data_IF_904017602493
#
_entry.id   IF_904017602493
#
_cell.length_a   1.000
_cell.length_b   1.000
_cell.length_c   1.000
_cell.angle_alpha   90.00
_cell.angle_beta   90.00
_cell.angle_gamma   90.00
#
_symmetry.space_group_name_H-M   'P 1'
#
loop_
_entity.id
_entity.type
_entity.pdbx_description
1 polymer ?
#
# COMPACT_ATOMS: atom_id res chain seq x y z
N UNK A 1 13.81 -27.08 -38.92
CA UNK A 1 12.01 -26.58 -39.80
C UNK A 1 11.86 -25.51 -39.07
N UNK A 2 11.43 -24.38 -39.56
CA UNK A 2 10.75 -23.24 -38.91
C UNK A 2 9.63 -23.23 -39.19
N UNK A 3 8.57 -23.67 -38.45
CA UNK A 3 6.77 -23.80 -38.53
C UNK A 3 6.44 -22.45 -37.42
N UNK A 4 5.93 -21.76 -37.74
CA UNK A 4 4.72 -21.15 -36.87
C UNK A 4 3.33 -21.97 -36.28
N UNK A 5 3.31 -21.50 -35.19
CA UNK A 5 2.21 -22.42 -34.50
C UNK A 5 1.25 -22.90 -35.33
N UNK A 6 1.10 -22.04 -36.28
CA UNK A 6 -0.52 -22.19 -36.78
C UNK A 6 -0.13 -23.40 -38.13
N UNK A 7 1.16 -23.69 -38.72
CA UNK A 7 1.29 -24.81 -39.28
C UNK A 7 1.70 -25.78 -38.76
N UNK A 8 2.15 -25.61 -37.19
CA UNK A 8 1.81 -26.95 -37.07
C UNK A 8 0.95 -27.68 -35.87
N UNK A 9 -0.01 -26.05 -35.79
CA UNK A 9 -1.82 -27.06 -35.90
C UNK A 9 -1.58 -27.78 -37.36
N UNK A 10 -2.31 -27.04 -38.17
CA UNK A 10 -2.37 -27.59 -39.48
C UNK A 10 -1.48 -29.14 -39.58
N UNK A 11 -0.51 -29.05 -39.07
CA UNK A 11 0.50 -30.51 -39.50
C UNK A 11 -0.04 -31.56 -38.42
N UNK A 12 -0.46 -30.96 -36.99
CA UNK A 12 -0.92 -32.09 -35.97
C UNK A 12 -2.18 -32.75 -36.16
N UNK A 13 -3.14 -31.46 -36.89
CA UNK A 13 -4.33 -31.79 -37.37
C UNK A 13 -4.66 -32.80 -38.16
N UNK A 14 -3.44 -33.24 -39.54
CA UNK A 14 -3.27 -33.77 -40.45
C UNK A 14 -2.86 -35.13 -40.15
N UNK A 15 -2.19 -35.93 -39.17
CA UNK A 15 -1.76 -36.50 -38.36
C UNK A 15 -2.67 -36.69 -37.36
N UNK A 16 -3.86 -36.78 -37.31
CA UNK A 16 -5.54 -37.09 -36.80
C UNK A 16 -5.12 -37.01 -35.28
N UNK A 17 -4.06 -35.82 -34.48
CA UNK A 17 -4.19 -35.31 -33.46
C UNK A 17 -5.46 -34.49 -33.29
N UNK A 18 -6.09 -34.01 -31.96
CA UNK A 18 -7.16 -33.39 -31.86
C UNK A 18 -6.59 -32.22 -31.10
N UNK A 19 -6.34 -30.83 -31.28
CA UNK A 19 -6.04 -29.94 -30.69
C UNK A 19 -7.22 -28.82 -30.28
N UNK A 20 -6.94 -28.24 -29.32
CA UNK A 20 -8.00 -27.16 -28.91
C UNK A 20 -7.21 -25.93 -28.20
N UNK A 21 -7.15 -24.89 -28.85
CA UNK A 21 -6.48 -23.58 -29.02
C UNK A 21 -6.86 -22.15 -28.75
N UNK A 22 -6.32 -21.43 -28.69
CA UNK A 22 -6.61 -19.66 -28.32
C UNK A 22 -6.34 -18.74 -28.99
N UNK A 23 -6.76 -18.06 -29.99
CA UNK A 23 -6.24 -17.53 -30.67
C UNK A 23 -5.87 -15.54 -29.60
N UNK A 24 -4.63 -15.07 -29.77
CA UNK A 24 -4.44 -13.92 -28.77
C UNK A 24 -4.83 -13.12 -30.03
N UNK A 25 -4.61 -11.54 -29.21
CA UNK A 25 -4.80 -10.78 -29.60
C UNK A 25 -4.05 -9.66 -30.17
N UNK A 26 -2.91 -10.40 -30.24
CA UNK A 26 -1.50 -10.00 -31.32
C UNK A 26 -1.80 -10.83 -32.47
N UNK A 27 -2.42 -11.49 -32.83
CA UNK A 27 -2.37 -12.61 -33.99
C UNK A 27 -1.97 -13.79 -33.68
N UNK A 28 -1.08 -14.38 -32.70
CA UNK A 28 -0.55 -15.50 -32.38
C UNK A 28 -1.57 -16.83 -31.44
N UNK A 29 -1.12 -17.65 -31.71
CA UNK A 29 -1.91 -18.63 -31.36
C UNK A 29 -1.53 -19.30 -29.63
N UNK A 30 -2.46 -20.23 -29.09
CA UNK A 30 -1.90 -20.76 -27.80
C UNK A 30 -2.76 -22.14 -27.94
N UNK A 31 -2.14 -23.11 -27.74
CA UNK A 31 -2.16 -24.80 -27.61
C UNK A 31 -2.80 -24.98 -26.19
N UNK A 32 -3.82 -25.32 -26.27
CA UNK A 32 -4.50 -25.60 -24.73
C UNK A 32 -4.98 -26.90 -24.14
N UNK A 33 -4.72 -27.57 -25.34
CA UNK A 33 -4.94 -28.88 -25.05
C UNK A 33 -4.81 -29.84 -26.44
N UNK A 34 -3.96 -31.25 -26.70
CA UNK A 34 -3.84 -32.17 -26.95
C UNK A 34 -3.93 -33.42 -27.00
N UNK A 35 -4.92 -34.34 -27.68
CA UNK A 35 -5.05 -35.25 -27.45
C UNK A 35 -5.81 -35.59 -25.66
N UNK A 36 -6.17 -34.69 -25.57
CA UNK A 36 -7.05 -35.14 -23.96
C UNK A 36 -5.86 -34.46 -23.14
N UNK A 37 -4.44 -34.29 -23.74
CA UNK A 37 -3.73 -33.77 -22.32
C UNK A 37 -3.83 -32.02 -22.28
N UNK A 38 -3.81 -31.52 -21.64
CA UNK A 38 -3.90 -30.23 -20.88
C UNK A 38 -3.19 -29.40 -20.46
N UNK A 39 -2.84 -28.26 -21.04
CA UNK A 39 -1.48 -27.46 -21.13
C UNK A 39 -1.48 -25.67 -20.73
N UNK A 40 -0.75 -25.65 -20.12
CA UNK A 40 -1.04 -23.75 -19.24
C UNK A 40 0.19 -23.05 -19.90
N UNK A 41 -0.57 -22.07 -20.96
CA UNK A 41 0.07 -20.92 -21.34
C UNK A 41 1.31 -21.58 -22.91
N UNK A 42 2.36 -20.99 -22.48
CA UNK A 42 3.12 -21.50 -23.04
C UNK A 42 3.55 -22.87 -23.34
N UNK A 43 3.50 -23.61 -22.86
CA UNK A 43 3.66 -25.56 -22.72
C UNK A 43 3.71 -26.14 -23.74
N UNK A 44 2.08 -25.91 -24.07
CA UNK A 44 1.44 -26.28 -25.35
C UNK A 44 2.01 -26.05 -26.55
N UNK A 45 2.34 -25.10 -27.10
CA UNK A 45 3.38 -24.28 -27.97
C UNK A 45 4.53 -24.87 -28.21
N UNK A 46 5.19 -25.14 -26.97
CA UNK A 46 6.39 -26.13 -27.17
C UNK A 46 6.76 -27.59 -27.06
N UNK A 47 5.46 -28.00 -26.60
CA UNK A 47 5.06 -29.70 -26.51
C UNK A 47 4.62 -29.64 -27.96
N UNK A 48 4.02 -29.05 -28.85
CA UNK A 48 3.33 -28.84 -30.35
C UNK A 48 4.47 -29.17 -31.30
N UNK A 49 5.50 -28.16 -31.18
CA UNK A 49 7.10 -28.48 -32.18
C UNK A 49 7.45 -29.63 -31.44
N UNK A 50 7.82 -30.35 -30.43
CA UNK A 50 8.45 -31.27 -30.13
C UNK A 50 8.15 -32.30 -31.28
N UNK A 51 6.64 -32.67 -31.07
CA UNK A 51 5.70 -33.34 -31.91
C UNK A 51 6.07 -33.66 -33.55
N UNK A 52 6.49 -32.00 -33.61
CA UNK A 52 6.59 -32.11 -35.25
C UNK A 52 7.76 -32.08 -36.08
N UNK A 53 9.12 -31.97 -34.70
CA UNK A 53 10.51 -31.49 -34.91
C UNK A 53 10.64 -30.34 -34.97
N UNK A 54 9.97 -29.52 -34.81
CA UNK A 54 9.65 -27.88 -35.68
C UNK A 54 10.94 -26.93 -34.66
N UNK A 55 11.69 -26.63 -34.94
CA UNK A 55 12.57 -25.43 -34.22
C UNK A 55 12.63 -23.87 -34.07
N UNK A 56 12.73 -23.40 -33.11
CA UNK A 56 12.26 -21.90 -33.07
C UNK A 56 12.98 -21.40 -33.84
N UNK A 57 12.22 -20.06 -34.76
CA UNK A 57 12.81 -19.10 -35.94
C UNK A 57 13.66 -18.41 -34.70
N UNK A 58 15.03 -18.25 -35.96
CA UNK A 58 15.98 -17.26 -35.51
C UNK A 58 15.74 -16.44 -34.85
N UNK A 59 14.92 -15.43 -34.99
CA UNK A 59 14.59 -14.01 -34.49
C UNK A 59 14.09 -14.80 -33.31
N UNK A 60 13.59 -15.60 -32.53
CA UNK A 60 12.71 -15.87 -31.61
C UNK A 60 13.86 -16.89 -30.53
N UNK A 61 15.03 -17.16 -31.59
CA UNK A 61 15.80 -17.74 -30.26
C UNK A 61 16.57 -16.87 -30.46
N UNK A 62 16.99 -15.95 -30.79
CA UNK A 62 18.19 -14.74 -30.58
C UNK A 62 17.06 -14.09 -29.18
N UNK A 63 15.88 -13.32 -29.69
CA UNK A 63 15.36 -12.74 -28.05
C UNK A 63 14.93 -13.91 -27.07
N UNK A 64 15.11 -15.21 -27.28
CA UNK A 64 15.08 -15.91 -26.17
C UNK A 64 16.44 -15.96 -25.62
N UNK A 65 17.63 -15.93 -26.20
CA UNK A 65 18.98 -16.12 -25.80
C UNK A 65 19.07 -14.67 -25.05
N UNK A 66 18.43 -13.33 -25.86
CA UNK A 66 18.70 -11.85 -24.66
C UNK A 66 17.72 -12.65 -23.63
N UNK A 67 16.81 -13.02 -23.47
CA UNK A 67 15.70 -12.86 -22.49
C UNK A 67 16.74 -14.46 -21.27
N UNK A 68 16.98 -15.09 -21.84
CA UNK A 68 18.57 -16.15 -21.03
C UNK A 68 19.08 -15.64 -20.85
N UNK A 69 20.07 -14.32 -20.33
CA UNK A 69 20.69 -14.35 -19.04
C UNK A 69 21.10 -13.34 -18.52
N UNK A 70 21.11 -11.97 -17.87
CA UNK A 70 21.22 -11.84 -16.79
C UNK A 70 22.02 -13.43 -15.73
N UNK A 71 23.56 -13.30 -16.00
CA UNK A 71 24.32 -13.93 -14.72
C UNK A 71 23.42 -13.70 -13.75
N UNK A 72 23.16 -14.09 -12.85
CA UNK A 72 22.49 -14.01 -11.54
C UNK A 72 22.86 -12.32 -10.92
N UNK A 73 22.03 -11.77 -11.36
CA UNK A 73 21.72 -10.57 -10.48
C UNK A 73 22.37 -11.07 -9.03
N UNK A 74 23.88 -11.04 -8.33
CA UNK A 74 23.54 -11.29 -6.89
C UNK A 74 22.69 -10.49 -6.89
N UNK A 75 21.76 -11.31 -5.90
CA UNK A 75 20.61 -10.64 -5.44
C UNK A 75 21.04 -9.45 -4.21
N UNK A 76 20.70 -8.05 -4.44
CA UNK A 76 21.32 -7.46 -3.39
C UNK A 76 20.91 -7.25 -2.51
N UNK A 77 22.36 -7.44 -1.37
CA UNK A 77 21.91 -8.13 -0.27
C UNK A 77 21.27 -6.80 0.21
N UNK A 78 19.48 -7.14 0.77
CA UNK A 78 18.91 -6.31 1.17
C UNK A 78 19.19 -5.95 2.44
N UNK A 79 19.16 -4.54 2.93
CA UNK A 79 20.20 -3.92 4.19
C UNK A 79 19.40 -4.43 4.95
N UNK A 80 20.26 -4.99 6.19
CA UNK A 80 19.55 -6.01 7.34
C UNK A 80 19.43 -4.67 7.94
N UNK A 81 17.41 -4.88 8.67
CA UNK A 81 16.45 -4.37 9.30
C UNK A 81 16.98 -4.81 11.01
N UNK A 82 17.23 -3.60 12.03
CA UNK A 82 17.53 -3.62 13.22
C UNK A 82 16.14 -4.59 14.11
N UNK A 83 16.25 -5.43 14.92
CA UNK A 83 15.26 -6.21 15.58
C UNK A 83 14.24 -5.18 16.13
N UNK A 84 14.62 -4.04 16.88
CA UNK A 84 14.01 -2.84 17.36
C UNK A 84 12.82 -2.38 16.39
N UNK A 85 13.57 -2.37 14.93
CA UNK A 85 12.31 -1.86 13.77
C UNK A 85 11.44 -2.70 13.19
N UNK A 86 11.83 -4.17 13.45
CA UNK A 86 11.22 -4.95 13.31
C UNK A 86 9.71 -5.36 14.15
N UNK A 87 10.11 -5.47 15.74
CA UNK A 87 9.35 -5.41 16.59
C UNK A 87 8.15 -4.11 16.81
N UNK A 88 9.11 -2.97 16.28
CA UNK A 88 7.94 -2.11 15.95
C UNK A 88 6.71 -2.14 14.55
N UNK A 89 7.30 -2.40 13.63
CA UNK A 89 6.64 -2.75 12.49
C UNK A 89 5.34 -3.65 12.72
N UNK A 90 5.75 -5.17 13.04
CA UNK A 90 5.11 -6.18 13.74
C UNK A 90 4.21 -5.57 14.73
N UNK A 91 4.45 -4.32 15.86
CA UNK A 91 3.33 -3.72 16.66
C UNK A 91 2.21 -3.03 15.45
N UNK A 92 2.80 -2.11 14.57
CA UNK A 92 1.94 -1.32 13.56
C UNK A 92 0.84 -2.45 13.34
N UNK A 93 1.69 -3.27 12.68
CA UNK A 93 1.14 -4.29 11.41
C UNK A 93 -0.33 -5.35 12.20
N UNK A 94 0.02 -5.71 13.65
CA UNK A 94 -1.20 -6.31 14.68
C UNK A 94 -2.22 -5.20 14.74
N UNK A 95 -1.69 -3.62 15.03
CA UNK A 95 -2.65 -2.80 15.68
C UNK A 95 -3.82 -2.52 13.89
N UNK A 96 -2.74 -2.58 13.43
CA UNK A 96 -3.59 -1.99 12.02
C UNK A 96 -4.68 -3.24 11.73
N UNK A 97 -4.39 -4.03 11.58
CA UNK A 97 -5.21 -5.41 11.11
C UNK A 97 -6.13 -5.76 12.26
N UNK A 98 -6.21 -5.66 13.47
CA UNK A 98 -7.05 -5.44 14.99
C UNK A 98 -8.36 -4.75 14.42
N UNK A 99 -7.95 -3.19 13.72
CA UNK A 99 -8.58 -2.12 14.05
C UNK A 99 -9.49 -1.57 12.21
N UNK A 100 -8.63 -2.43 11.71
CA UNK A 100 -8.66 -2.08 9.84
C UNK A 100 -8.71 -2.82 9.16
N UNK A 101 -9.53 -4.43 9.33
CA UNK A 101 -9.32 -5.49 8.72
C UNK A 101 -9.40 -5.41 7.03
N UNK A 102 -10.27 -4.48 6.52
CA UNK A 102 -10.51 -4.04 5.14
C UNK A 102 -9.40 -2.94 4.37
N UNK A 103 -8.68 -2.67 5.71
CA UNK A 103 -7.65 -1.61 4.57
C UNK A 103 -5.93 -1.70 4.17
N UNK A 104 -6.14 -1.98 2.83
CA UNK A 104 -5.14 -2.15 2.19
C UNK A 104 -4.24 -0.73 2.42
N UNK A 105 -3.04 -1.25 2.64
CA UNK A 105 -1.84 -0.67 2.97
C UNK A 105 -1.22 -0.25 4.24
N UNK A 106 -1.39 -1.24 5.00
CA UNK A 106 -0.12 -0.99 6.35
C UNK A 106 1.16 -0.95 5.97
N UNK A 107 1.99 -0.74 6.83
CA UNK A 107 3.44 -0.17 6.64
C UNK A 107 4.05 -1.48 6.39
N UNK A 108 5.19 -1.52 5.48
CA UNK A 108 5.59 -2.80 4.44
C UNK A 108 7.04 -2.71 4.93
N UNK A 109 7.90 -4.03 4.72
CA UNK A 109 9.09 -4.15 5.15
C UNK A 109 10.14 -3.21 3.83
N UNK A 110 9.34 -3.28 3.13
CA UNK A 110 9.90 -2.07 1.37
C UNK A 110 9.88 -1.13 1.93
N UNK A 111 8.88 -0.50 2.68
CA UNK A 111 8.70 1.19 3.04
C UNK A 111 9.75 1.16 4.03
N UNK A 112 9.90 0.51 5.24
CA UNK A 112 10.56 0.63 6.44
C UNK A 112 12.38 1.06 6.10
N UNK A 113 12.63 -0.20 5.06
CA UNK A 113 14.05 -0.10 4.58
C UNK A 113 14.49 0.82 3.75
N UNK A 114 13.40 1.68 3.18
CA UNK A 114 13.85 2.84 2.42
C UNK A 114 13.74 3.70 3.41
N UNK A 115 12.87 3.97 4.42
CA UNK A 115 12.81 5.16 4.96
C UNK A 115 14.29 4.85 6.60
N UNK A 116 14.24 3.75 7.39
CA UNK A 116 15.67 3.53 7.13
C UNK A 116 17.13 3.79 6.87
N UNK A 117 16.70 3.41 5.27
CA UNK A 117 17.96 4.05 4.79
C UNK A 117 18.21 5.59 4.31
N UNK A 118 17.25 6.05 4.33
CA UNK A 118 17.21 7.65 3.93
C UNK A 118 16.98 8.68 5.55
N UNK A 119 16.49 8.00 6.26
CA UNK A 119 16.75 8.83 7.81
C UNK A 119 16.96 8.42 9.00
N UNK A 120 17.69 6.79 9.16
CA UNK A 120 18.16 6.72 9.80
C UNK A 120 17.35 5.56 10.65
N UNK A 121 17.51 5.16 12.02
CA UNK A 121 16.46 4.12 12.78
C UNK A 121 15.95 4.88 13.37
N UNK A 122 16.54 6.23 14.19
CA UNK A 122 15.19 6.63 15.19
C UNK A 122 14.61 7.61 14.42
N UNK A 123 14.74 8.10 13.11
CA UNK A 123 13.45 9.12 12.61
C UNK A 123 12.64 7.53 12.37
N UNK A 124 12.90 6.33 11.98
CA UNK A 124 12.17 5.02 11.56
C UNK A 124 11.48 4.74 12.69
N UNK A 125 11.51 4.38 14.09
CA UNK A 125 11.38 4.29 14.88
C UNK A 125 9.82 5.08 15.71
N UNK A 126 10.59 6.40 15.35
CA UNK A 126 9.30 7.56 15.36
C UNK A 126 8.20 7.53 14.80
N UNK A 127 8.36 7.33 12.92
CA UNK A 127 7.57 6.99 11.83
C UNK A 127 6.25 6.20 12.33
N UNK A 128 7.29 4.76 12.60
CA UNK A 128 6.40 3.76 13.14
C UNK A 128 5.81 4.05 14.61
N UNK A 129 6.09 4.43 15.48
CA UNK A 129 5.19 5.18 16.85
C UNK A 129 3.71 5.69 15.90
N UNK A 130 4.00 6.87 15.37
CA UNK A 130 3.28 7.68 14.71
C UNK A 130 2.00 6.82 14.23
N UNK A 131 3.07 5.83 13.37
CA UNK A 131 1.66 5.14 12.85
C UNK A 131 1.05 4.13 13.37
N UNK A 132 1.39 3.85 14.94
CA UNK A 132 0.92 3.01 15.50
C UNK A 132 -0.14 3.67 16.31
N UNK A 133 0.33 4.61 16.99
CA UNK A 133 -1.21 6.00 17.65
C UNK A 133 -2.29 5.64 16.77
N UNK A 134 -2.04 6.20 15.61
CA UNK A 134 -2.88 6.33 14.05
C UNK A 134 -3.62 5.67 14.05
N UNK A 135 -3.55 3.96 14.10
CA UNK A 135 -3.72 2.81 14.03
C UNK A 135 -4.57 2.12 15.11
N UNK A 136 -4.45 3.15 16.33
CA UNK A 136 -5.40 2.78 17.49
C UNK A 136 -6.61 4.01 17.55
N UNK A 137 -6.46 4.62 16.51
CA UNK A 137 -7.86 5.81 16.70
C UNK A 137 -6.95 7.04 17.20
N UNK A 138 -5.84 7.65 17.62
CA UNK A 138 -5.23 8.51 17.99
C UNK A 138 -4.84 9.24 16.77
N UNK A 139 -4.88 10.73 16.82
CA UNK A 139 -5.26 12.03 16.02
C UNK A 139 -3.41 11.96 15.64
N UNK A 140 -2.65 12.23 14.68
CA UNK A 140 -1.92 13.23 14.68
C UNK A 140 -1.61 14.52 15.37
N UNK A 141 -0.17 14.45 16.25
CA UNK A 141 -0.19 15.65 17.45
C UNK A 141 -0.10 16.70 16.58
N UNK A 142 0.51 16.81 15.38
CA UNK A 142 0.79 18.17 14.62
C UNK A 142 -0.74 18.64 14.04
N UNK A 143 -1.84 17.45 14.00
CA UNK A 143 -3.06 18.26 13.99
C UNK A 143 -3.85 18.54 15.13
N UNK A 144 -3.07 17.96 16.17
CA UNK A 144 -3.90 18.71 17.59
C UNK A 144 -3.07 20.00 18.40
N UNK A 145 -2.02 20.11 17.76
CA UNK A 145 -1.31 20.95 18.30
C UNK A 145 -2.04 22.40 17.07
N UNK A 146 -1.99 21.73 15.96
CA UNK A 146 -2.60 23.06 15.07
C UNK A 146 -4.29 23.45 15.40
N UNK A 147 -4.86 22.94 16.75
CA UNK A 147 -5.98 23.22 16.68
C UNK A 147 -5.95 24.03 18.10
N UNK A 148 -5.13 23.74 18.79
CA UNK A 148 -4.65 24.55 20.29
C UNK A 148 -3.95 25.62 19.52
N UNK A 149 -3.24 25.80 19.15
CA UNK A 149 -2.52 27.66 18.48
C UNK A 149 -3.93 27.92 17.49
N UNK A 150 -5.08 27.58 17.16
CA UNK A 150 -6.00 28.43 16.61
C UNK A 150 -6.71 29.07 17.79
N UNK A 151 -6.77 28.46 18.88
CA UNK A 151 -7.81 28.70 19.79
C UNK A 151 -6.91 29.99 20.81
N UNK A 152 -5.62 29.58 20.48
CA UNK A 152 -4.79 30.46 21.42
C UNK A 152 -4.13 31.98 20.86
N UNK A 153 -4.69 31.63 19.05
CA UNK A 153 -4.40 32.82 18.65
C UNK A 153 -5.56 33.51 18.94
N UNK A 154 -6.82 33.44 18.79
CA UNK A 154 -8.16 34.11 19.33
C UNK A 154 -8.18 34.68 20.67
N UNK A 155 -7.74 33.67 21.08
CA UNK A 155 -7.88 34.06 22.83
C UNK A 155 -6.80 35.02 23.16
N UNK A 156 -5.65 35.63 22.60
CA UNK A 156 -4.74 36.46 22.21
C UNK A 156 -5.03 38.16 21.88
N UNK A 157 -6.70 37.75 21.60
CA UNK A 157 -7.41 39.19 20.75
C UNK A 157 -8.37 39.11 21.80
N UNK A 158 -9.42 38.08 22.51
CA UNK A 158 -10.40 38.64 23.64
C UNK A 158 -9.93 37.38 24.32
N UNK A 159 -9.90 37.42 25.42
CA UNK A 159 -9.74 35.93 26.93
C UNK A 159 -11.25 35.93 27.14
N UNK A 160 -11.19 34.63 27.17
CA UNK A 160 -12.28 33.94 27.77
C UNK A 160 -11.72 32.60 28.60
N UNK A 161 -12.02 32.21 29.44
CA UNK A 161 -11.59 31.51 30.48
C UNK A 161 -11.96 30.42 30.19
N UNK A 162 -13.21 29.96 29.82
CA UNK A 162 -13.46 29.00 29.30
C UNK A 162 -12.64 28.03 28.16
N UNK A 163 -12.41 28.99 27.42
CA UNK A 163 -11.85 28.22 26.30
C UNK A 163 -10.06 28.63 27.02
N UNK A 164 -9.68 28.57 27.76
CA UNK A 164 -8.22 28.43 28.25
C UNK A 164 -8.22 27.04 28.68
N UNK A 165 -9.43 26.72 30.06
CA UNK A 165 -9.78 25.61 29.99
C UNK A 165 -9.53 24.52 29.05
N UNK A 166 -10.58 24.67 27.40
CA UNK A 166 -10.60 23.76 26.87
C UNK A 166 -8.79 23.62 26.34
N UNK A 167 -7.71 24.61 25.93
CA UNK A 167 -6.23 24.39 25.66
C UNK A 167 -6.12 23.18 26.93
N UNK A 168 -5.62 23.48 27.75
CA UNK A 168 -5.71 22.78 29.08
C UNK A 168 -5.85 21.15 29.09
N UNK A 169 -7.28 20.85 28.47
CA UNK A 169 -7.77 19.64 28.36
C UNK A 169 -7.57 19.18 26.98
N UNK A 170 -7.20 19.41 26.19
CA UNK A 170 -6.59 18.94 24.74
C UNK A 170 -5.26 19.03 25.34
N UNK A 171 -4.27 20.05 25.56
CA UNK A 171 -2.65 19.60 26.00
C UNK A 171 -2.65 18.39 27.23
N UNK A 172 -3.74 18.44 28.10
CA UNK A 172 -3.20 16.58 28.98
C UNK A 172 -4.02 15.62 28.09
N UNK A 173 -4.73 15.56 26.73
CA UNK A 173 -4.42 14.72 26.23
C UNK A 173 -3.82 14.60 24.82
N UNK A 174 -3.22 15.42 24.76
CA UNK A 174 -2.67 15.30 23.53
C UNK A 174 -1.82 13.77 22.90
N UNK A 175 -1.76 12.90 23.92
CA UNK A 175 -1.10 11.93 23.46
C UNK A 175 -1.88 10.77 22.81
N UNK A 176 -2.85 11.00 23.05
CA UNK A 176 -4.01 9.91 23.30
C UNK A 176 -5.40 11.01 22.83
N UNK A 177 -5.65 11.78 22.22
CA UNK A 177 -6.81 12.53 21.42
C UNK A 177 -6.82 11.82 20.24
N UNK A 178 -8.46 11.39 19.98
CA UNK A 178 -8.92 10.98 18.95
C UNK A 178 -9.04 11.35 18.01
N UNK A 179 -8.80 11.23 17.20
CA UNK A 179 -8.78 11.23 15.22
C UNK A 179 -10.24 11.77 15.12
N UNK A 180 -11.17 11.00 15.49
CA UNK A 180 -12.39 11.44 15.13
C UNK A 180 -13.15 12.86 16.31
N UNK A 181 -12.56 13.23 16.97
CA UNK A 181 -12.77 13.63 17.40
C UNK A 181 -12.27 15.71 16.83
N UNK A 182 -11.11 15.28 16.05
CA UNK A 182 -10.42 16.70 15.36
C UNK A 182 -11.67 17.61 14.58
N UNK A 183 -12.51 16.89 13.79
CA UNK A 183 -13.28 17.41 12.88
C UNK A 183 -14.26 18.40 13.29
N UNK A 184 -14.74 17.85 14.42
CA UNK A 184 -15.99 18.55 15.48
C UNK A 184 -15.37 19.38 16.08
N UNK A 185 -14.02 19.76 16.83
CA UNK A 185 -13.47 20.28 17.74
C UNK A 185 -12.96 21.60 16.39
N UNK A 186 -12.42 21.41 15.44
CA UNK A 186 -12.28 22.11 14.17
C UNK A 186 -13.77 22.90 14.03
N UNK A 187 -15.04 22.48 13.60
CA UNK A 187 -16.33 22.72 13.44
C UNK A 187 -16.68 24.14 14.67
N UNK A 188 -16.31 23.84 16.00
CA UNK A 188 -16.38 24.48 16.85
C UNK A 188 -15.71 25.76 17.04
N UNK A 189 -14.41 25.70 16.67
CA UNK A 189 -13.74 26.56 16.71
C UNK A 189 -13.55 27.61 15.69
N UNK A 190 -14.19 26.76 13.86
CA UNK A 190 -14.47 27.83 13.13
C UNK A 190 -16.12 28.64 13.43
N UNK A 191 -16.82 28.47 14.06
CA UNK A 191 -18.03 28.77 14.15
C UNK A 191 -17.79 30.10 15.29
N UNK A 192 -17.20 29.60 16.10
CA UNK A 192 -16.58 30.87 17.27
C UNK A 192 -15.47 32.13 16.41
N UNK A 193 -14.89 31.26 16.04
CA UNK A 193 -13.93 32.30 14.82
C UNK A 193 -14.86 33.03 13.74
N UNK A 194 -16.13 32.96 13.66
CA UNK A 194 -16.93 33.39 12.73
C UNK A 194 -18.08 34.89 13.35
N UNK A 195 -18.04 34.21 15.08
CA UNK A 195 -18.98 35.09 15.77
C UNK A 195 -20.02 34.41 15.37
N UNK A 196 -20.42 33.07 15.24
CA UNK A 196 -21.64 32.33 14.94
C UNK A 196 -21.97 31.61 16.44
N UNK A 197 -21.31 31.60 17.40
CA UNK A 197 -21.52 31.21 18.35
C UNK A 197 -20.22 31.96 19.42
N UNK A 198 -20.69 32.36 20.73
CA UNK A 198 -19.52 32.63 22.23
C UNK A 198 -18.96 31.46 22.48
N UNK A 199 -17.15 32.29 22.88
CA UNK A 199 -16.49 30.99 23.41
C UNK A 199 -17.08 30.41 24.46
N UNK A 200 -18.06 30.61 24.97
CA UNK A 200 -18.25 29.83 26.61
C UNK A 200 -19.15 28.42 25.46
N UNK A 201 -19.78 29.11 24.47
CA UNK A 201 -20.64 27.80 23.89
C UNK A 201 -19.87 26.96 22.92
N UNK A 202 -18.86 27.49 22.50
CA UNK A 202 -17.55 26.72 22.02
C UNK A 202 -16.87 25.80 23.05
N UNK A 203 -16.36 26.29 23.99
CA UNK A 203 -16.35 25.73 25.07
C UNK A 203 -16.95 24.04 25.47
N UNK A 204 -18.52 24.62 26.08
CA UNK A 204 -19.12 23.52 26.23
C UNK A 204 -18.97 21.90 25.24
N UNK A 205 -18.99 23.03 23.70
CA UNK A 205 -19.34 21.65 22.67
C UNK A 205 -18.04 20.99 22.69
N UNK A 206 -16.67 21.45 22.87
CA UNK A 206 -15.22 20.38 22.80
C UNK A 206 -15.26 19.91 23.85
N UNK A 207 -15.80 20.15 25.03
CA UNK A 207 -15.87 19.44 26.59
C UNK A 207 -17.14 18.40 26.08
N UNK A 208 -17.85 18.61 25.07
CA UNK A 208 -18.91 17.57 24.79
C UNK A 208 -18.55 16.78 24.03
N UNK A 209 -17.50 16.67 22.90
CA UNK A 209 -17.23 15.57 22.48
C UNK A 209 -15.81 15.34 22.83
N UNK A 210 -14.77 15.84 23.89
CA UNK A 210 -14.15 15.03 24.73
C UNK A 210 -13.81 14.22 25.75
N UNK A 211 -15.58 14.06 26.22
CA UNK A 211 -16.14 13.57 27.29
C UNK A 211 -16.48 12.17 27.42
#
# INVERSE_FOLDING_TARGET
MNLTILEIIKELESQAHKIEYTKRQDGGYIIRKIDGQHFSGKTGNAFARRMVGATLSQARQVQLARIRTPKGTRAKKLQEVPDEVKRALRKVQRSWRKKHPDIRGTASMKNVRWYLRTYGTEATLQSLDKSYRYSQGYAYIDNVLHLINRIQNDLSIEYDEDMERVVSLIENKLMVFREEWISHCYEAVYEWEKGSITGQECARRIKAIIS
#
